data_IF_186913844538
#
_entry.id   IF_186913844538
#
_cell.length_a   1.000
_cell.length_b   1.000
_cell.length_c   1.000
_cell.angle_alpha   90.00
_cell.angle_beta   90.00
_cell.angle_gamma   90.00
#
_symmetry.space_group_name_H-M   'P 1'
#
loop_
_entity.id
_entity.type
_entity.pdbx_description
1 polymer ?
#
# COMPACT_ATOMS: atom_id res chain seq x y z
N UNK A 1 1.84 0.06 16.44
CA UNK A 1 2.96 0.23 17.89
C UNK A 1 2.08 1.27 18.65
N UNK A 2 1.62 2.40 18.73
CA UNK A 2 1.02 3.34 19.66
C UNK A 2 0.04 2.12 20.51
N UNK A 3 -0.77 1.32 19.82
CA UNK A 3 -1.46 0.70 20.63
C UNK A 3 -0.92 -0.55 21.33
N UNK A 4 -0.17 -0.80 20.72
CA UNK A 4 0.85 -2.06 21.18
C UNK A 4 1.60 -1.42 22.47
N UNK A 5 1.56 -0.15 22.61
CA UNK A 5 2.75 0.02 23.69
C UNK A 5 4.29 -0.04 23.23
N UNK A 6 4.93 -0.36 22.36
CA UNK A 6 5.95 -0.63 21.82
C UNK A 6 6.23 -0.61 20.21
N UNK A 7 7.15 -0.51 19.57
CA UNK A 7 7.70 -0.32 18.13
C UNK A 7 7.61 -2.26 17.91
N UNK A 8 7.09 -2.20 16.68
CA UNK A 8 7.65 -3.57 16.31
C UNK A 8 9.31 -3.92 16.02
N UNK A 9 9.61 -4.94 16.32
CA UNK A 9 11.00 -5.57 16.03
C UNK A 9 11.50 -5.92 14.84
N UNK A 10 12.06 -5.58 13.71
CA UNK A 10 12.37 -5.70 12.25
C UNK A 10 11.90 -7.69 12.51
N UNK A 11 12.59 -8.71 12.80
CA UNK A 11 12.31 -9.74 13.34
C UNK A 11 10.55 -10.24 13.34
N UNK A 12 10.10 -9.28 13.51
CA UNK A 12 8.20 -9.82 13.70
C UNK A 12 8.05 -9.47 12.71
N UNK A 13 8.14 -8.60 11.66
CA UNK A 13 7.22 -8.34 10.59
C UNK A 13 6.85 -9.56 9.74
N UNK A 14 8.56 -10.39 9.23
CA UNK A 14 8.43 -11.66 8.48
C UNK A 14 7.10 -12.81 8.73
N UNK A 15 7.33 -13.12 10.10
CA UNK A 15 6.17 -14.11 10.54
C UNK A 15 4.74 -13.20 10.62
N UNK A 16 4.43 -11.76 10.79
CA UNK A 16 3.06 -11.75 10.81
C UNK A 16 2.95 -11.40 8.80
N UNK A 17 3.87 -11.27 8.26
CA UNK A 17 3.85 -11.36 6.74
C UNK A 17 3.21 -12.82 6.09
N UNK A 18 3.91 -13.67 6.57
CA UNK A 18 3.68 -15.21 6.30
C UNK A 18 2.36 -15.50 6.45
N UNK A 19 1.93 -14.90 7.71
CA UNK A 19 0.54 -15.05 8.38
C UNK A 19 -0.32 -14.81 7.63
N UNK A 20 -0.11 -13.54 7.21
CA UNK A 20 -1.16 -12.52 6.49
C UNK A 20 -1.50 -13.32 5.16
N UNK A 21 -0.06 -13.64 4.04
CA UNK A 21 -0.73 -14.44 3.06
C UNK A 21 -1.49 -16.06 3.13
N UNK A 22 -0.99 -16.61 4.07
CA UNK A 22 -1.73 -17.73 4.90
C UNK A 22 -3.19 -17.35 4.50
N UNK A 23 -3.80 -16.82 5.41
CA UNK A 23 -4.96 -15.78 5.83
C UNK A 23 -5.89 -15.21 4.75
N UNK A 24 -5.47 -14.50 4.27
CA UNK A 24 -5.57 -13.74 2.88
C UNK A 24 -5.04 -14.07 1.62
N UNK A 25 -4.63 -15.08 1.39
CA UNK A 25 -4.05 -15.54 0.06
C UNK A 25 -3.10 -15.01 -0.92
N UNK A 26 -3.00 -13.64 -0.94
CA UNK A 26 -1.91 -12.86 -1.63
C UNK A 26 -1.98 -11.24 -0.85
N UNK A 27 -0.68 -11.06 -1.31
CA UNK A 27 -0.61 -9.39 -0.71
C UNK A 27 0.00 -8.85 -2.50
N UNK A 28 -0.93 -7.59 -2.53
CA UNK A 28 -0.67 -6.85 -3.73
C UNK A 28 0.30 -6.01 -3.50
N UNK A 29 0.94 -5.44 -4.31
CA UNK A 29 2.00 -4.74 -4.70
C UNK A 29 2.13 -4.18 -6.02
N UNK A 30 2.37 -2.91 -6.06
CA UNK A 30 2.55 -2.12 -7.81
C UNK A 30 3.89 -1.05 -7.40
N UNK A 31 4.17 -1.00 -8.48
CA UNK A 31 5.04 0.21 -9.19
C UNK A 31 4.71 0.48 -10.48
N UNK A 32 5.38 1.71 -11.28
CA UNK A 32 4.82 1.99 -12.37
C UNK A 32 6.19 2.21 -13.21
N UNK A 33 6.15 2.68 -14.88
CA UNK A 33 7.74 1.95 -15.65
C UNK A 33 8.20 3.45 -15.00
N UNK A 34 7.76 4.74 -14.59
CA UNK A 34 8.56 5.88 -14.58
C UNK A 34 9.86 5.18 -12.85
N UNK A 35 9.22 4.53 -12.06
CA UNK A 35 10.10 4.60 -10.97
C UNK A 35 11.16 2.89 -11.27
N UNK A 36 10.53 2.53 -12.42
CA UNK A 36 11.23 1.23 -13.09
C UNK A 36 12.65 1.71 -13.67
N UNK A 37 12.52 2.45 -14.71
CA UNK A 37 13.27 3.63 -15.50
C UNK A 37 14.22 4.24 -14.54
N UNK A 38 14.00 5.28 -13.39
CA UNK A 38 14.64 5.61 -12.58
C UNK A 38 15.71 4.24 -11.98
N UNK A 39 14.82 3.65 -11.37
CA UNK A 39 15.85 2.06 -10.73
C UNK A 39 16.79 1.45 -11.97
N UNK A 40 16.45 1.54 -12.74
CA UNK A 40 17.26 0.98 -14.03
C UNK A 40 18.62 2.01 -14.40
N UNK A 41 18.30 3.51 -14.47
CA UNK A 41 19.32 4.32 -14.18
C UNK A 41 20.29 4.20 -12.72
N UNK A 42 19.71 4.58 -11.77
CA UNK A 42 20.87 3.81 -10.66
C UNK A 42 21.57 2.72 -10.61
N UNK A 43 20.92 1.64 -10.96
CA UNK A 43 22.01 0.70 -10.87
C UNK A 43 22.78 0.18 -12.04
N UNK A 44 22.25 1.28 -13.35
CA UNK A 44 23.56 0.95 -14.36
C UNK A 44 24.84 1.41 -13.94
N UNK A 45 25.17 2.40 -13.09
CA UNK A 45 26.23 2.53 -12.32
C UNK A 45 27.16 1.66 -12.14
N UNK A 46 26.48 0.62 -11.47
CA UNK A 46 26.70 -0.50 -10.81
C UNK A 46 26.83 -2.33 -11.18
N UNK A 47 28.78 -2.23 -12.00
CA UNK A 47 29.00 -3.27 -12.63
C UNK A 47 28.34 -4.51 -12.38
N UNK A 48 28.43 -4.74 -11.12
CA UNK A 48 27.78 -5.80 -10.80
C UNK A 48 26.22 -6.32 -11.20
N UNK A 49 25.37 -5.02 -11.66
CA UNK A 49 24.32 -5.58 -12.38
C UNK A 49 24.25 -5.42 -13.96
N UNK A 50 25.28 -5.24 -14.06
CA UNK A 50 25.02 -4.82 -15.86
C UNK A 50 24.63 -5.91 -16.37
N UNK A 51 25.03 -7.04 -16.35
CA UNK A 51 24.57 -8.59 -16.74
C UNK A 51 22.90 -9.02 -16.67
N UNK A 52 22.61 -8.40 -15.65
CA UNK A 52 20.78 -8.80 -14.99
C UNK A 52 20.07 -7.23 -15.79
N UNK A 53 20.51 -6.29 -15.50
CA UNK A 53 19.81 -5.28 -16.93
C UNK A 53 19.88 -5.24 -18.17
N UNK A 54 20.95 -5.77 -18.75
CA UNK A 54 20.38 -6.09 -20.21
C UNK A 54 19.71 -7.32 -20.31
N UNK A 55 18.97 -7.69 -19.60
CA UNK A 55 17.79 -8.95 -19.00
C UNK A 55 16.76 -8.11 -19.04
N UNK A 56 16.83 -7.17 -18.92
CA UNK A 56 15.24 -5.67 -18.21
C UNK A 56 14.88 -6.13 -16.53
N UNK A 57 15.04 -4.90 -16.65
CA UNK A 57 15.01 -4.44 -14.75
C UNK A 57 13.49 -5.14 -14.54
N UNK A 58 12.32 -5.10 -15.09
CA UNK A 58 11.30 -5.89 -14.56
C UNK A 58 11.53 -7.50 -13.95
N UNK A 59 12.45 -7.96 -15.13
CA UNK A 59 12.93 -9.54 -14.71
C UNK A 59 14.12 -8.97 -13.73
N UNK A 60 14.52 -8.35 -13.54
CA UNK A 60 15.58 -8.36 -12.48
C UNK A 60 14.92 -7.68 -11.00
N UNK A 61 13.97 -7.43 -10.99
CA UNK A 61 13.34 -6.86 -9.56
C UNK A 61 12.27 -8.23 -9.49
N UNK A 62 11.29 -8.69 -10.58
CA UNK A 62 10.77 -9.98 -10.20
C UNK A 62 11.63 -11.17 -9.57
N UNK A 63 12.97 -11.41 -10.40
CA UNK A 63 13.64 -12.66 -10.43
C UNK A 63 15.32 -12.41 -9.92
N UNK A 64 16.10 -11.60 -9.05
CA UNK A 64 16.71 -10.74 -9.26
C UNK A 64 18.48 -12.52 -8.77
N UNK A 65 19.31 -12.41 -9.36
CA UNK A 65 20.19 -13.36 -9.03
C UNK A 65 20.29 -12.96 -7.05
N UNK A 66 20.54 -14.07 -6.91
CA UNK A 66 21.36 -14.01 -5.29
C UNK A 66 21.74 -13.03 -4.86
N UNK A 67 23.18 -13.20 -5.39
CA UNK A 67 24.50 -12.16 -4.93
C UNK A 67 23.81 -10.85 -4.94
N UNK A 68 23.17 -10.09 -5.76
CA UNK A 68 22.44 -8.68 -6.29
C UNK A 68 20.91 -9.02 -5.58
N UNK A 69 20.50 -9.60 -4.37
CA UNK A 69 19.49 -9.26 -3.39
C UNK A 69 19.72 -8.35 -2.71
N UNK A 70 20.64 -8.58 -1.78
CA UNK A 70 20.84 -7.34 -0.97
C UNK A 70 20.90 -5.92 -1.11
N UNK A 71 21.68 -5.40 -2.24
CA UNK A 71 21.67 -4.43 -2.93
C UNK A 71 20.43 -4.07 -3.91
N UNK A 72 19.81 -4.75 -4.22
CA UNK A 72 18.56 -4.45 -5.33
C UNK A 72 17.48 -4.52 -3.84
N UNK A 73 17.37 -5.01 -2.51
CA UNK A 73 17.32 -4.35 -2.00
C UNK A 73 16.50 -2.95 -1.52
N UNK A 74 18.09 -2.93 -1.23
CA UNK A 74 18.14 -1.16 -0.89
C UNK A 74 17.99 -0.17 -1.92
N UNK A 75 17.98 -0.50 -3.16
CA UNK A 75 17.32 0.25 -3.87
C UNK A 75 16.14 0.26 -4.13
N UNK A 76 15.23 -0.63 -3.98
CA UNK A 76 14.05 -1.23 -3.67
C UNK A 76 13.19 -0.11 -2.81
N UNK A 77 13.40 -0.06 -1.75
CA UNK A 77 13.48 0.57 -0.68
C UNK A 77 13.29 2.07 -0.64
N UNK A 78 14.07 2.57 -1.39
CA UNK A 78 14.35 3.78 -1.66
C UNK A 78 13.43 4.79 -2.29
N UNK A 79 13.01 5.93 -1.70
CA UNK A 79 11.71 5.93 -2.22
C UNK A 79 11.48 6.74 -3.75
N UNK A 80 12.78 7.35 -4.54
CA UNK A 80 12.89 7.72 -5.47
C UNK A 80 12.70 6.66 -6.91
N UNK A 81 12.72 5.12 -6.29
CA UNK A 81 12.66 3.82 -6.70
C UNK A 81 11.33 2.80 -6.84
N UNK A 82 10.33 4.03 -5.89
CA UNK A 82 9.34 3.15 -5.77
C UNK A 82 7.68 4.29 -6.61
N UNK A 83 7.61 2.86 -7.49
CA UNK A 83 5.83 3.71 -8.33
C UNK A 83 4.76 4.33 -7.63
N UNK A 84 4.38 3.10 -6.60
CA UNK A 84 3.03 3.25 -5.30
C UNK A 84 3.40 4.93 -4.86
N UNK A 85 2.51 6.01 -5.50
CA UNK A 85 2.63 7.30 -4.76
C UNK A 85 2.39 7.70 -3.30
N UNK A 86 1.57 6.76 -2.76
CA UNK A 86 0.97 6.64 -1.55
C UNK A 86 2.85 5.69 -0.57
N UNK A 87 3.01 4.86 -1.23
CA UNK A 87 4.06 3.79 -0.49
C UNK A 87 5.64 4.95 -0.32
N UNK A 88 5.55 5.80 -1.80
CA UNK A 88 6.63 6.73 -1.64
C UNK A 88 6.73 7.77 -0.70
N UNK A 89 5.93 7.91 -0.61
CA UNK A 89 5.13 9.57 0.74
C UNK A 89 5.38 8.92 1.64
N UNK A 90 5.25 7.44 1.97
CA UNK A 90 5.34 7.13 3.56
C UNK A 90 6.99 6.98 3.82
N UNK A 91 7.64 6.96 2.68
CA UNK A 91 9.29 6.54 2.74
C UNK A 91 9.95 8.03 2.75
N UNK A 92 9.48 9.04 2.01
CA UNK A 92 9.81 10.20 2.11
C UNK A 92 9.58 10.91 3.06
N UNK A 93 8.57 11.18 3.37
CA UNK A 93 7.90 11.96 4.27
C UNK A 93 7.24 11.25 5.79
N UNK A 94 7.56 10.38 6.04
CA UNK A 94 7.39 9.49 7.53
C UNK A 94 6.40 9.99 8.54
N UNK A 95 7.07 11.32 8.62
CA UNK A 95 6.26 12.30 10.07
C UNK A 95 4.60 12.53 9.50
N UNK A 96 4.23 13.35 8.07
CA UNK A 96 3.18 13.13 7.74
C UNK A 96 2.43 12.15 7.77
N UNK A 97 2.90 10.86 7.46
CA UNK A 97 2.38 9.74 7.92
C UNK A 97 1.86 9.26 9.09
N UNK A 98 2.48 9.90 10.18
CA UNK A 98 2.73 9.29 11.53
C UNK A 98 3.42 7.52 11.31
N UNK A 99 3.99 7.74 10.31
CA UNK A 99 4.69 6.04 10.17
C UNK A 99 6.09 6.30 10.52
N UNK A 100 6.91 5.47 11.38
CA UNK A 100 8.33 4.93 12.21
C UNK A 100 8.95 4.66 10.72
N UNK A 101 9.76 5.15 9.99
CA UNK A 101 10.49 5.05 9.03
C UNK A 101 10.99 3.40 8.68
N UNK A 102 12.01 2.64 10.19
CA UNK A 102 11.93 1.31 9.74
C UNK A 102 11.09 0.67 9.70
N UNK A 103 10.10 1.17 9.77
CA UNK A 103 8.81 -0.34 9.88
C UNK A 103 8.16 -0.36 8.91
N UNK A 104 8.30 0.44 7.74
CA UNK A 104 8.20 0.98 6.13
C UNK A 104 8.98 0.53 5.34
N UNK A 105 10.15 0.14 5.70
CA UNK A 105 11.38 0.29 5.36
C UNK A 105 11.16 -1.28 5.43
N UNK A 106 11.29 -2.02 6.87
CA UNK A 106 11.43 -3.37 6.66
C UNK A 106 10.39 -4.24 5.98
N UNK A 107 9.27 -4.09 6.01
CA UNK A 107 8.27 -4.41 5.34
C UNK A 107 7.91 -4.55 4.01
N UNK A 108 8.68 -3.43 2.88
CA UNK A 108 8.83 -3.67 1.82
C UNK A 108 10.17 -4.33 1.46
N UNK A 109 10.80 -4.45 2.20
CA UNK A 109 12.09 -5.69 2.17
C UNK A 109 11.33 -7.21 2.38
N UNK A 110 10.62 -7.15 3.01
CA UNK A 110 9.93 -8.54 3.80
C UNK A 110 9.25 -8.90 2.28
N UNK A 111 8.42 -7.91 1.89
CA UNK A 111 7.47 -8.50 0.48
C UNK A 111 8.37 -8.50 -0.54
N UNK A 112 9.52 -7.99 -0.79
CA UNK A 112 10.22 -8.55 -1.85
C UNK A 112 10.61 -9.97 -1.98
N UNK A 113 11.38 -9.92 -0.26
CA UNK A 113 11.99 -11.39 -0.07
C UNK A 113 11.10 -12.59 0.17
N UNK A 114 9.76 -12.09 -0.20
CA UNK A 114 8.65 -13.25 -0.34
C UNK A 114 8.26 -13.35 -1.77
N UNK A 115 8.48 -12.10 -2.87
CA UNK A 115 8.50 -12.53 -3.42
C UNK A 115 9.66 -13.38 -4.49
N UNK A 116 10.87 -13.18 -4.48
CA UNK A 116 11.92 -14.32 -4.80
C UNK A 116 11.58 -15.35 -4.29
N UNK A 117 11.10 -15.52 -2.88
CA UNK A 117 10.80 -16.86 -2.78
C UNK A 117 9.53 -17.84 -3.63
N UNK A 118 8.85 -17.12 -4.07
CA UNK A 118 8.12 -17.38 -5.35
C UNK A 118 6.60 -17.74 -4.25
N UNK A 119 6.31 -16.66 -3.24
CA UNK A 119 4.71 -16.54 -2.66
C UNK A 119 3.74 -15.17 -3.27
N UNK A 120 2.77 -15.73 -2.43
CA UNK A 120 1.53 -14.96 -3.45
C UNK A 120 1.78 -13.52 -3.32
N UNK A 121 2.78 -13.11 -3.65
CA UNK A 121 2.86 -11.90 -4.03
C UNK A 121 2.48 -11.49 -5.42
N UNK A 122 1.41 -10.58 -5.74
CA UNK A 122 0.53 -9.68 -6.92
C UNK A 122 1.93 -8.80 -7.09
N UNK A 123 2.80 -8.66 -7.65
CA UNK A 123 3.52 -7.35 -8.42
C UNK A 123 3.18 -7.01 -9.27
N UNK A 124 2.56 -5.75 -9.75
CA UNK A 124 1.89 -5.51 -10.91
C UNK A 124 2.46 -4.11 -11.04
N UNK A 125 3.48 -4.02 -11.75
CA UNK A 125 4.03 -2.82 -13.13
C UNK A 125 2.27 -2.12 -13.58
N UNK A 126 2.62 -0.88 -13.35
CA UNK A 126 1.68 0.16 -14.29
C UNK A 126 1.97 0.97 -15.06
N UNK A 127 1.51 0.81 -16.37
CA UNK A 127 1.67 1.73 -17.36
C UNK A 127 1.03 3.17 -17.50
N UNK A 128 1.45 4.07 -18.25
CA UNK A 128 1.36 5.44 -18.82
C UNK A 128 1.81 6.87 -17.61
N UNK A 129 1.93 7.98 -18.23
CA UNK A 129 1.88 9.07 -17.03
C UNK A 129 0.97 9.22 -16.30
N UNK A 130 1.19 9.98 -15.30
CA UNK A 130 0.03 10.57 -14.28
C UNK A 130 -0.68 12.25 -15.02
N UNK A 131 -1.56 11.69 -15.31
CA UNK A 131 -3.06 12.95 -15.76
C UNK A 131 -4.23 12.93 -14.82
N UNK A 132 -3.90 12.73 -13.45
CA UNK A 132 -4.84 12.78 -12.32
C UNK A 132 -5.54 14.18 -12.46
N UNK A 133 -7.58 13.90 -13.02
CA UNK A 133 -8.11 15.44 -13.50
C UNK A 133 -8.91 15.29 -11.64
N UNK A 134 -8.84 14.53 -10.88
CA UNK A 134 -9.88 14.39 -10.19
C UNK A 134 -10.10 13.77 -8.73
N UNK A 135 -10.45 13.32 -7.68
CA UNK A 135 -10.46 12.65 -6.82
C UNK A 135 -11.83 11.83 -6.63
N UNK A 136 -12.42 10.78 -6.73
CA UNK A 136 -13.98 9.79 -6.57
C UNK A 136 -13.87 9.11 -5.06
N UNK A 137 -14.74 9.30 -4.26
CA UNK A 137 -14.77 8.97 -3.21
C UNK A 137 -16.30 8.05 -3.42
N UNK A 138 -16.47 6.36 -3.77
CA UNK A 138 -17.07 5.69 -3.83
C UNK A 138 -18.38 4.80 -2.74
N UNK A 139 -19.29 5.92 -2.49
CA UNK A 139 -19.79 5.72 -1.34
C UNK A 139 -21.22 4.88 -1.40
N UNK A 140 -21.04 3.56 -1.25
CA UNK A 140 -22.42 2.21 -1.29
C UNK A 140 -23.07 2.81 0.21
N UNK A 141 -24.38 2.48 -0.55
CA UNK A 141 -25.46 2.62 -0.19
C UNK A 141 -26.17 1.69 1.22
N UNK A 142 -25.58 0.91 1.55
CA UNK A 142 -25.66 -0.22 2.96
C UNK A 142 -23.70 -0.54 3.21
N UNK A 143 -23.74 -1.15 4.41
CA UNK A 143 -22.68 -1.73 4.76
C UNK A 143 -21.56 -2.68 3.68
N UNK A 144 -20.46 -2.98 4.15
CA UNK A 144 -19.47 -4.14 3.24
C UNK A 144 -19.58 -4.97 4.16
N UNK A 145 -19.49 -6.08 3.59
CA UNK A 145 -19.38 -7.28 4.06
C UNK A 145 -18.66 -8.42 2.84
N UNK A 146 -18.19 -9.52 3.40
CA UNK A 146 -17.84 -10.12 2.35
C UNK A 146 -18.33 -10.45 0.89
N UNK A 147 -19.65 -10.44 0.82
CA UNK A 147 -20.25 -10.40 -0.94
C UNK A 147 -20.76 -9.13 -1.29
N UNK A 148 -20.58 -7.89 -0.82
CA UNK A 148 -20.70 -6.49 -1.40
C UNK A 148 -20.61 -6.78 -2.70
N UNK A 149 -20.88 -6.35 -3.67
CA UNK A 149 -20.89 -5.77 -4.74
C UNK A 149 -20.12 -4.45 -4.79
N UNK A 150 -18.50 -3.88 -5.15
CA UNK A 150 -18.01 -2.59 -5.08
C UNK A 150 -18.32 -2.63 -6.53
N UNK A 151 -18.72 -1.04 -6.96
CA UNK A 151 -18.42 -0.78 -8.62
C UNK A 151 -17.10 -0.66 -8.58
N UNK A 152 -16.56 -1.23 -9.24
CA UNK A 152 -15.38 -0.72 -10.64
C UNK A 152 -15.20 0.47 -10.98
N UNK A 153 -14.35 1.43 -10.90
CA UNK A 153 -14.63 3.01 -11.40
C UNK A 153 -13.57 2.84 -12.43
N UNK A 154 -13.55 2.57 -13.60
CA UNK A 154 -12.17 3.04 -15.21
C UNK A 154 -11.83 4.41 -14.49
N UNK A 155 -9.89 3.89 -13.74
CA UNK A 155 -9.41 4.81 -13.49
C UNK A 155 -8.79 5.63 -14.35
N UNK A 156 -9.51 5.98 -15.78
CA UNK A 156 -8.64 6.34 -17.19
C UNK A 156 -10.15 6.42 -17.83
N UNK A 157 -10.51 7.66 -18.46
CA UNK A 157 -11.38 8.16 -19.23
C UNK A 157 -10.47 9.15 -20.76
N UNK A 158 -10.85 8.53 -21.71
CA UNK A 158 -10.01 9.02 -22.93
C UNK A 158 -8.12 9.37 -22.14
N UNK A 159 -8.08 10.72 -22.25
CA UNK A 159 -6.58 11.51 -21.67
C UNK A 159 -6.37 12.05 -20.15
N UNK A 160 -7.70 11.86 -19.21
CA UNK A 160 -7.82 11.82 -17.97
C UNK A 160 -7.94 10.43 -17.39
N UNK A 161 -7.34 10.77 -16.11
CA UNK A 161 -7.05 9.74 -15.33
C UNK A 161 -7.76 10.01 -13.29
N UNK A 162 -8.05 9.44 -12.91
CA UNK A 162 -8.98 9.80 -11.57
C UNK A 162 -7.93 9.03 -10.39
N UNK A 163 -8.22 9.52 -9.59
CA UNK A 163 -7.98 8.96 -8.16
C UNK A 163 -9.50 8.27 -7.51
N UNK A 164 -9.50 7.10 -7.36
CA UNK A 164 -10.71 6.29 -7.24
C UNK A 164 -10.48 5.88 -5.49
N UNK A 165 -11.33 6.14 -4.64
CA UNK A 165 -11.08 5.81 -3.37
C UNK A 165 -12.86 5.35 -3.01
N UNK A 166 -12.56 4.23 -2.04
CA UNK A 166 -13.87 3.66 -1.89
C UNK A 166 -13.58 3.34 -0.32
N UNK A 167 -13.78 4.43 0.51
CA UNK A 167 -13.87 4.77 2.28
C UNK A 167 -14.34 3.81 3.03
N UNK A 168 -15.79 2.81 2.65
CA UNK A 168 -16.21 1.88 3.35
C UNK A 168 -15.35 0.79 2.97
N UNK A 169 -15.14 0.22 2.24
CA UNK A 169 -14.17 -0.95 1.57
C UNK A 169 -13.06 -0.43 2.90
N UNK A 170 -12.10 0.59 2.34
CA UNK A 170 -10.95 0.86 3.41
C UNK A 170 -11.38 0.45 4.69
N UNK A 171 -12.61 0.88 5.04
CA UNK A 171 -12.48 0.98 6.45
C UNK A 171 -13.00 -0.47 6.71
N UNK A 172 -13.65 -1.25 6.38
CA UNK A 172 -13.91 -2.92 6.34
C UNK A 172 -12.72 -3.55 6.36
N UNK A 173 -11.69 -3.01 5.40
CA UNK A 173 -10.13 -4.42 5.16
C UNK A 173 -9.44 -3.54 6.76
N UNK A 174 -9.93 -2.30 7.11
CA UNK A 174 -8.91 -1.88 8.31
C UNK A 174 -9.23 -2.80 9.38
N UNK A 175 -10.92 -3.08 9.74
CA UNK A 175 -11.47 -4.02 10.69
C UNK A 175 -10.68 -5.29 10.63
N UNK A 176 -10.78 -5.79 9.39
CA UNK A 176 -10.34 -7.43 9.32
C UNK A 176 -9.09 -7.16 9.60
N UNK A 177 -7.90 -6.28 9.09
CA UNK A 177 -6.68 -6.23 9.31
C UNK A 177 -6.33 -6.08 10.84
N UNK A 178 -7.26 -5.28 11.86
CA UNK A 178 -7.39 -5.22 12.93
C UNK A 178 -7.72 -6.60 13.88
N UNK A 179 -8.50 -7.10 13.35
CA UNK A 179 -8.78 -8.42 14.15
C UNK A 179 -7.88 -9.07 13.62
N UNK A 180 -7.12 -9.98 12.80
CA UNK A 180 -5.85 -10.34 12.06
C UNK A 180 -4.78 -9.93 13.21
N UNK A 181 -4.30 -8.89 13.34
CA UNK A 181 -3.29 -8.65 13.87
C UNK A 181 -3.22 -8.84 15.23
N UNK A 182 -4.46 -8.56 15.70
CA UNK A 182 -4.94 -9.28 17.29
C UNK A 182 -4.33 -10.40 17.63
N UNK A 183 -4.48 -11.30 16.47
CA UNK A 183 -4.59 -12.69 16.73
C UNK A 183 -3.07 -13.40 16.62
N UNK A 184 -2.08 -12.44 15.78
CA UNK A 184 -0.82 -12.58 15.35
C UNK A 184 -0.06 -12.05 16.58
N UNK A 185 -0.21 -11.10 17.40
CA UNK A 185 0.62 -10.28 17.93
C UNK A 185 0.17 -10.70 19.89
N UNK A 186 0.32 -11.11 20.76
CA UNK A 186 0.00 -11.29 21.95
C UNK A 186 0.10 -9.93 22.65
N UNK A 187 1.01 -9.02 22.13
CA UNK A 187 1.50 -7.83 22.87
C UNK A 187 0.29 -6.80 22.24
N UNK A 188 -0.12 -7.18 21.70
CA UNK A 188 -1.47 -6.35 21.25
C UNK A 188 -2.63 -7.01 21.93
N UNK A 189 -2.97 -8.19 21.89
CA UNK A 189 -3.57 -9.03 22.68
C UNK A 189 -3.96 -8.65 24.06
N UNK A 190 -2.90 -8.23 24.91
CA UNK A 190 -2.37 -8.12 26.23
C UNK A 190 -3.00 -6.79 26.72
N UNK A 191 -2.34 -5.53 25.62
CA UNK A 191 -2.87 -4.72 25.76
C UNK A 191 -4.27 -4.25 25.80
N UNK A 192 -4.34 -4.96 25.16
CA UNK A 192 -6.38 -5.14 24.91
C UNK A 192 -6.76 -5.20 26.19
N UNK A 193 -7.16 -3.70 26.42
CA UNK A 193 -8.25 -3.60 27.59
C UNK A 193 -9.45 -4.36 28.02
N UNK A 194 -10.37 -4.43 29.11
CA UNK A 194 -11.81 -5.29 29.05
C UNK A 194 -13.08 -4.64 28.44
N UNK A 195 -12.67 -3.99 27.28
CA UNK A 195 -13.31 -3.41 26.52
C UNK A 195 -12.91 -3.51 24.91
N UNK A 196 -11.93 -4.73 24.65
CA UNK A 196 -10.88 -5.44 23.33
C UNK A 196 -10.72 -4.77 22.23
N UNK A 197 -8.94 -5.44 22.79
CA UNK A 197 -7.75 -4.29 22.03
C UNK A 197 -8.29 -4.26 20.58
N UNK A 198 -9.39 -5.22 20.01
CA UNK A 198 -8.97 -5.17 18.37
C UNK A 198 -10.14 -3.65 18.76
N UNK A 199 -10.56 -3.51 19.21
CA UNK A 199 -11.87 -2.01 18.92
C UNK A 199 -10.93 -0.72 19.28
N UNK A 200 -9.87 -1.15 20.04
CA UNK A 200 -8.75 0.12 20.15
C UNK A 200 -7.81 -0.03 19.03
N UNK A 201 -7.68 -0.74 18.57
CA UNK A 201 -6.31 -1.08 17.52
C UNK A 201 -7.45 -0.59 15.89
N UNK A 202 -8.42 -1.06 15.81
CA UNK A 202 -9.39 -0.54 15.27
C UNK A 202 -9.62 1.36 14.68
N UNK A 203 -9.74 1.61 16.07
CA UNK A 203 -9.77 3.00 16.08
C UNK A 203 -8.75 3.95 15.69
N UNK A 204 -7.58 3.26 16.09
CA UNK A 204 -6.21 3.51 15.96
C UNK A 204 -5.44 3.39 14.16
N UNK A 205 -6.22 2.39 13.70
CA UNK A 205 -5.87 2.47 12.10
C UNK A 205 -6.85 3.28 11.48
N UNK A 206 -8.23 3.15 11.86
CA UNK A 206 -9.37 4.52 11.30
C UNK A 206 -8.80 6.21 11.48
N UNK A 207 -8.13 6.21 12.63
CA UNK A 207 -7.38 7.41 12.60
C UNK A 207 -6.42 7.53 11.69
N UNK A 208 -5.56 6.90 11.62
CA UNK A 208 -4.22 6.86 11.04
C UNK A 208 -4.40 6.84 9.50
N UNK A 209 -5.48 6.05 8.76
CA UNK A 209 -5.77 5.69 7.41
C UNK A 209 -6.22 7.27 6.77
N UNK A 210 -7.14 7.95 8.04
CA UNK A 210 -7.68 9.73 7.77
C UNK A 210 -6.48 10.35 7.49
N UNK A 211 -5.75 10.58 8.61
CA UNK A 211 -4.43 10.87 8.34
C UNK A 211 -3.25 10.85 7.39
N UNK A 212 -2.98 9.33 6.99
CA UNK A 212 -2.45 9.19 5.76
C UNK A 212 -3.24 9.08 4.48
N UNK A 213 -4.26 9.30 4.20
CA UNK A 213 -5.59 9.67 3.25
C UNK A 213 -4.99 10.94 3.09
N UNK A 214 -5.24 12.00 3.79
CA UNK A 214 -5.23 13.52 3.91
C UNK A 214 -3.84 13.78 3.26
N UNK A 215 -2.68 13.31 3.92
CA UNK A 215 -1.41 13.76 3.27
C UNK A 215 -0.70 13.23 2.04
N UNK A 216 -1.24 11.91 1.58
CA UNK A 216 -1.23 11.49 0.69
C UNK A 216 -2.44 12.48 -0.81
N UNK A 217 -3.09 12.88 -0.35
CA UNK A 217 -4.25 14.30 -1.60
C UNK A 217 -3.09 15.42 -1.42
N UNK A 218 -2.56 15.40 0.24
CA UNK A 218 -1.88 16.85 -0.23
C UNK A 218 -0.58 16.99 -0.83
N UNK A 219 0.00 15.96 -1.17
CA UNK A 219 0.97 15.73 -2.12
C UNK A 219 0.35 15.50 -3.06
N UNK A 220 -0.68 14.96 -3.63
CA UNK A 220 -0.33 14.08 -5.22
C UNK A 220 -1.82 14.73 -5.90
N UNK A 221 -2.86 14.93 -4.63
CA UNK A 221 -4.37 15.67 -5.99
C UNK A 221 -4.35 17.39 -4.83
N UNK A 222 -3.29 17.93 -4.77
CA UNK A 222 -3.41 19.17 -4.24
C UNK A 222 -3.95 20.47 -5.13
N UNK A 223 -5.38 21.11 -4.87
CA UNK A 223 -6.18 21.29 -5.91
C UNK A 223 -7.32 21.27 -7.15
N UNK A 224 -7.03 19.67 -6.96
CA UNK A 224 -7.74 18.62 -8.00
C UNK A 224 -9.43 18.73 -7.24
N UNK A 225 -9.98 18.72 -7.91
CA UNK A 225 -11.70 18.80 -7.43
C UNK A 225 -11.68 17.50 -7.47
N UNK A 226 -12.48 17.35 -6.09
CA UNK A 226 -13.12 15.95 -5.21
C UNK A 226 -14.43 15.57 -5.35
N UNK A 227 -14.92 14.57 -5.95
CA UNK A 227 -16.41 14.21 -6.15
C UNK A 227 -16.68 13.00 -5.12
N UNK A 228 -18.09 12.79 -4.72
CA UNK A 228 -18.55 11.74 -4.21
C UNK A 228 -19.62 11.16 -4.96
N UNK A 229 -19.60 9.63 -5.58
CA UNK A 229 -20.48 9.14 -6.03
C UNK A 229 -20.67 8.23 -5.28
N UNK A 230 -22.46 8.55 -4.82
CA UNK A 230 -23.41 7.62 -4.21
C UNK A 230 -23.73 6.58 -4.96
N UNK A 231 -23.38 5.73 -4.94
CA UNK A 231 -23.92 4.03 -5.52
C UNK A 231 -25.10 3.49 -4.79
N UNK A 232 -25.89 3.09 -4.91
CA UNK A 232 -27.20 2.66 -4.47
C UNK A 232 -27.35 0.87 -5.61
N UNK A 233 -28.63 0.02 -5.01
CA UNK A 233 -29.23 -0.56 -6.39
C UNK A 233 -29.79 -0.49 -7.45
N UNK A 234 -30.18 1.26 -7.06
CA UNK A 234 -31.22 1.69 -8.27
C UNK A 234 -30.60 2.97 -8.94
N UNK A 235 -29.80 3.53 -8.51
CA UNK A 235 -28.72 4.75 -8.68
C UNK A 235 -27.79 5.05 -8.45
N UNK A 236 -26.66 5.68 -9.32
CA UNK A 236 -25.49 6.54 -9.16
C UNK A 236 -25.49 8.24 -9.06
N UNK A 237 -25.36 8.52 -7.66
CA UNK A 237 -25.71 10.36 -7.96
C UNK A 237 -23.97 10.36 -7.36
N UNK A 238 -23.80 11.82 -8.60
CA UNK A 238 -22.47 12.39 -8.53
C UNK A 238 -22.12 13.74 -7.92
N UNK A 239 -21.84 14.47 -7.02
CA UNK A 239 -21.12 15.68 -5.69
C UNK A 239 -20.11 15.91 -6.22
N UNK A 240 -19.75 17.42 -6.26
CA UNK A 240 -18.69 17.98 -6.15
C UNK A 240 -18.56 18.22 -4.54
N UNK A 241 -17.76 17.81 -4.24
CA UNK A 241 -17.57 18.13 -2.74
C UNK A 241 -16.91 19.08 -1.91
N UNK A 242 -15.48 19.31 -3.06
CA UNK A 242 -14.58 20.66 -3.33
C UNK A 242 -13.95 21.16 -4.45
#
# INVERSE_FOLDING_TARGET
>A
ERVRGAPFEPAQIGPILDAYLDAFGRFYLHTDSHALEALERHLADDPRFSTALARGIERLVRHPPHALEPALLDALTTPAHIGCGHLRLIRAHPEDYEVRPELSETLLRAIFVRLWRGDAIDFVVLEGGHAEGAVVDVVLGGPVHPYTRVPTVAPRIGDRELFVNHPQVSAWLREQNASFLVEQDPALRAHADPQGGQAALQRELERLGRVQLQATLHHLADGLPLYRARVTERRIEVEEVR
#
